data_IF_708825616187
#
_entry.id   IF_708825616187
#
_cell.length_a   1.000
_cell.length_b   1.000
_cell.length_c   1.000
_cell.angle_alpha   90.00
_cell.angle_beta   90.00
_cell.angle_gamma   90.00
#
_symmetry.space_group_name_H-M   'P 1'
#
loop_
_entity.id
_entity.type
_entity.pdbx_description
1 polymer ?
#
# COMPACT_ATOMS: atom_id res chain seq x y z
N UNK A 1 -1.32 8.16 11.16
CA UNK A 1 -2.06 9.28 10.26
C UNK A 1 -1.45 10.47 9.48
N UNK A 2 -0.58 10.86 9.85
CA UNK A 2 0.34 11.81 9.18
C UNK A 2 0.86 11.25 7.73
N UNK A 3 1.12 10.36 7.92
CA UNK A 3 1.78 9.95 6.55
C UNK A 3 0.33 9.07 5.58
N UNK A 4 -0.39 8.88 6.14
CA UNK A 4 -1.99 8.97 5.45
C UNK A 4 -2.59 10.03 4.68
N UNK A 5 -2.18 10.90 6.11
CA UNK A 5 -3.18 12.64 5.00
C UNK A 5 -2.61 12.73 3.65
N UNK A 6 -0.78 12.89 3.77
CA UNK A 6 -0.48 13.02 2.83
C UNK A 6 -1.13 12.25 1.22
N UNK A 7 -0.83 10.68 1.40
CA UNK A 7 -1.16 9.94 1.04
C UNK A 7 -3.01 10.16 0.30
N UNK A 8 -3.80 10.42 1.38
CA UNK A 8 -5.07 10.43 0.43
C UNK A 8 -5.46 12.22 -0.29
N UNK A 9 -3.92 13.00 -0.23
CA UNK A 9 -4.01 14.27 -1.09
C UNK A 9 -3.58 14.11 -2.43
N UNK A 10 -2.54 12.75 -2.10
CA UNK A 10 -1.92 12.49 -3.64
C UNK A 10 -2.48 11.53 -4.13
N UNK A 11 -3.11 10.78 -3.89
CA UNK A 11 -4.46 9.35 -4.45
C UNK A 11 -5.36 9.53 -4.09
N UNK A 12 -6.58 9.92 -3.99
CA UNK A 12 -7.85 10.11 -3.49
C UNK A 12 -8.48 8.90 -3.04
N UNK A 13 -8.98 8.50 -2.12
CA UNK A 13 -9.68 7.26 -2.09
C UNK A 13 -11.11 7.24 -2.52
N UNK A 14 -11.57 7.54 -3.96
CA UNK A 14 -12.32 7.62 -4.17
C UNK A 14 -12.25 7.33 -6.04
N UNK A 15 -13.05 6.69 -6.72
CA UNK A 15 -12.56 6.93 -7.91
C UNK A 15 -13.65 8.06 -8.44
N UNK A 16 -13.03 8.53 -9.80
CA UNK A 16 -13.75 9.61 -10.37
C UNK A 16 -14.22 8.52 -12.10
N UNK A 17 -15.09 8.46 -12.09
CA UNK A 17 -15.74 8.14 -13.42
C UNK A 17 -14.92 6.48 -13.13
N UNK A 18 -14.86 6.17 -12.60
CA UNK A 18 -14.15 4.28 -12.48
C UNK A 18 -12.81 4.48 -12.32
N UNK A 19 -12.08 5.35 -12.35
CA UNK A 19 -10.67 5.98 -12.14
C UNK A 19 -9.83 6.37 -11.17
N UNK A 20 -8.96 6.45 -10.74
CA UNK A 20 -8.10 6.86 -9.56
C UNK A 20 -7.69 8.23 -10.19
N UNK A 21 -7.51 8.86 -9.35
CA UNK A 21 -6.92 10.60 -9.23
C UNK A 21 -5.60 10.54 -9.14
N UNK A 22 -4.60 9.79 -9.21
CA UNK A 22 -2.89 10.22 -9.04
C UNK A 22 -2.47 11.33 -9.72
N UNK A 23 -2.24 11.89 -8.73
CA UNK A 23 -1.70 13.61 -8.81
C UNK A 23 -0.08 13.61 -8.24
N UNK A 24 0.21 12.38 -7.88
CA UNK A 24 1.67 12.41 -7.70
C UNK A 24 2.42 11.16 -7.97
N UNK A 25 3.29 10.66 -9.05
CA UNK A 25 4.16 9.78 -9.54
C UNK A 25 4.84 9.16 -9.00
N UNK A 26 5.34 10.47 -8.18
CA UNK A 26 7.23 10.08 -7.64
C UNK A 26 6.80 9.07 -6.71
N UNK A 27 6.00 8.78 -6.25
CA UNK A 27 6.14 6.86 -5.74
C UNK A 27 6.28 5.73 -6.45
N UNK A 28 5.77 5.80 -7.58
CA UNK A 28 6.18 5.05 -8.54
C UNK A 28 7.40 5.23 -9.15
N UNK A 29 7.62 6.63 -9.36
CA UNK A 29 9.19 7.13 -9.96
C UNK A 29 10.55 6.66 -9.03
N UNK A 30 10.05 6.54 -7.65
CA UNK A 30 10.97 6.10 -6.31
C UNK A 30 11.19 4.72 -6.55
N UNK A 31 10.17 3.80 -6.81
CA UNK A 31 9.99 2.50 -6.83
C UNK A 31 10.93 1.49 -7.84
N UNK A 32 10.03 2.16 -9.04
CA UNK A 32 10.52 1.36 -10.26
C UNK A 32 12.19 2.00 -11.57
N UNK A 33 12.47 1.15 -11.61
CA UNK A 33 13.66 1.15 -13.00
C UNK A 33 13.02 1.91 -14.22
N UNK A 34 11.74 1.64 -15.05
CA UNK A 34 11.29 2.10 -15.91
C UNK A 34 9.93 2.31 -15.52
N UNK A 35 9.78 3.62 -16.54
CA UNK A 35 8.31 4.20 -16.19
C UNK A 35 7.18 3.24 -17.17
N UNK A 36 7.75 1.92 -17.96
CA UNK A 36 6.40 0.93 -17.96
C UNK A 36 5.92 0.77 -17.15
N UNK A 37 6.36 0.10 -16.20
CA UNK A 37 5.41 0.54 -14.67
C UNK A 37 4.39 1.72 -14.30
N UNK A 38 3.06 1.33 -14.03
CA UNK A 38 2.48 2.86 -13.73
C UNK A 38 0.97 2.35 -14.18
N UNK A 39 0.70 0.82 -14.22
CA UNK A 39 -0.86 0.66 -13.55
C UNK A 39 -1.32 0.99 -12.56
N UNK A 40 -2.80 0.88 -11.92
CA UNK A 40 -3.09 0.93 -11.29
C UNK A 40 -3.07 0.24 -9.71
N UNK A 41 -2.40 -0.87 -10.36
CA UNK A 41 -1.94 -2.17 -9.56
C UNK A 41 -0.48 -1.53 -8.75
N UNK A 42 0.55 -1.11 -9.73
CA UNK A 42 1.68 -0.74 -9.71
C UNK A 42 1.87 0.62 -8.83
N UNK A 43 0.84 1.76 -8.88
CA UNK A 43 0.41 2.93 -8.37
C UNK A 43 0.31 2.70 -7.04
N UNK A 44 -0.63 1.79 -6.72
CA UNK A 44 -0.91 1.27 -6.01
C UNK A 44 -0.26 0.84 -4.78
N UNK A 45 0.56 -0.12 -5.07
CA UNK A 45 1.57 -1.23 -4.66
C UNK A 45 2.88 0.37 -4.21
N UNK A 46 3.01 0.96 -5.01
CA UNK A 46 4.53 1.86 -4.66
C UNK A 46 4.05 2.51 -3.57
N UNK A 47 3.18 2.97 -3.17
CA UNK A 47 2.34 3.97 -2.07
C UNK A 47 2.47 2.78 -1.18
N UNK A 48 1.99 2.15 -1.15
CA UNK A 48 2.29 0.83 0.01
C UNK A 48 3.45 0.73 0.60
N UNK A 49 4.12 0.60 -0.37
CA UNK A 49 5.51 0.32 0.20
C UNK A 49 6.13 1.57 0.35
N UNK A 50 5.76 2.90 0.33
CA UNK A 50 6.09 4.09 0.77
C UNK A 50 5.91 3.95 1.91
N UNK A 51 4.52 3.81 2.54
CA UNK A 51 3.86 3.94 3.76
C UNK A 51 4.84 2.75 4.42
N UNK A 52 5.04 1.72 4.12
CA UNK A 52 5.79 0.85 4.44
C UNK A 52 7.08 1.31 5.10
N UNK A 53 8.01 1.86 4.29
CA UNK A 53 9.13 3.06 4.38
C UNK A 53 9.01 3.82 5.05
N UNK A 54 8.31 4.46 4.83
CA UNK A 54 7.95 5.94 5.96
C UNK A 54 8.01 5.32 7.57
N UNK A 55 6.64 4.12 7.71
CA UNK A 55 6.67 3.87 9.22
C UNK A 55 7.48 2.70 10.16
N UNK A 56 8.25 1.95 9.46
CA UNK A 56 8.83 0.48 9.20
C UNK A 56 9.91 0.12 9.19
N UNK A 57 10.44 1.06 8.12
CA UNK A 57 12.29 1.28 7.76
C UNK A 57 13.25 2.35 8.88
N UNK A 58 14.02 1.26 9.39
CA UNK A 58 14.71 2.31 10.18
C UNK A 58 16.14 2.19 9.12
N UNK A 59 16.82 3.20 8.96
CA UNK A 59 17.46 3.87 7.97
C UNK A 59 19.01 3.56 8.85
N UNK A 60 18.88 3.61 9.80
CA UNK A 60 20.04 3.72 10.81
C UNK A 60 20.71 1.98 11.27
N UNK A 61 19.22 0.87 11.26
CA UNK A 61 19.99 -0.04 11.84
C UNK A 61 19.77 -1.29 10.19
N UNK A 62 19.41 -0.52 9.33
CA UNK A 62 19.65 -1.68 7.92
C UNK A 62 17.64 -2.44 8.37
N UNK A 63 17.01 -2.97 8.99
CA UNK A 63 16.20 -3.39 9.74
C UNK A 63 14.65 -2.54 9.55
N UNK A 64 13.96 -3.54 9.98
CA UNK A 64 12.69 -3.37 10.46
C UNK A 64 12.71 -2.75 12.17
N UNK A 65 12.36 -1.50 12.35
CA UNK A 65 12.47 -0.85 13.55
C UNK A 65 11.43 -1.68 14.48
N UNK A 66 12.54 -2.45 15.84
CA UNK A 66 11.47 -3.18 16.43
C UNK A 66 10.55 -2.40 17.51
N UNK A 67 10.27 -1.29 17.12
CA UNK A 67 9.36 -1.02 17.83
C UNK A 67 8.16 -0.53 16.86
N UNK A 68 7.95 -1.34 15.37
CA UNK A 68 7.45 -1.11 14.36
C UNK A 68 6.05 -1.54 14.62
N UNK A 69 5.55 -1.63 15.39
CA UNK A 69 3.88 -2.70 15.83
C UNK A 69 3.44 -3.13 14.41
N UNK A 70 3.28 -4.40 14.66
CA UNK A 70 2.42 -4.87 13.85
C UNK A 70 0.71 -5.01 13.70
N UNK A 71 0.92 -4.10 14.62
CA UNK A 71 -0.35 -2.98 13.85
C UNK A 71 -0.47 -1.74 13.16
N UNK A 72 0.59 -1.40 12.77
CA UNK A 72 0.91 -0.39 11.59
C UNK A 72 0.79 -1.19 10.00
N UNK A 73 1.35 -2.25 9.93
CA UNK A 73 1.10 -3.51 9.03
C UNK A 73 -0.44 -3.52 8.80
N UNK A 74 -1.12 -3.98 9.56
CA UNK A 74 -2.49 -3.96 9.67
C UNK A 74 -3.52 -2.64 8.79
N UNK A 75 -3.07 -1.47 9.64
CA UNK A 75 -3.62 -0.27 9.03
C UNK A 75 -3.10 -0.20 7.28
N UNK A 76 -1.81 -0.46 6.99
CA UNK A 76 -1.44 -0.15 5.79
C UNK A 76 -2.14 -0.97 4.58
N UNK A 77 -2.01 -2.39 5.25
CA UNK A 77 -2.85 -3.69 4.53
C UNK A 77 -4.49 -2.98 4.35
N UNK A 78 -4.74 -2.53 5.51
CA UNK A 78 -6.73 -2.08 5.25
C UNK A 78 -6.86 -0.88 4.40
N UNK A 79 -6.11 -0.14 4.54
CA UNK A 79 -5.78 0.80 3.13
C UNK A 79 -5.59 -0.18 2.47
N UNK A 80 -4.70 -0.94 1.53
CA UNK A 80 -4.14 -1.56 0.71
C UNK A 80 -5.24 -2.28 0.05
N UNK A 81 -6.25 -3.19 0.81
CA UNK A 81 -7.11 -3.92 0.30
C UNK A 81 -8.50 -3.25 0.11
N UNK A 82 -8.77 -1.80 0.14
CA UNK A 82 -9.79 -0.75 0.03
C UNK A 82 -9.50 -0.45 -1.25
N UNK A 83 -8.36 -0.08 -1.23
CA UNK A 83 -7.76 0.77 -2.10
C UNK A 83 -7.94 -0.27 -3.31
N UNK A 84 -7.71 -1.55 -3.36
CA UNK A 84 -7.84 -2.22 -4.50
C UNK A 84 -9.18 -2.93 -4.80
N UNK A 85 -9.60 -2.84 -3.58
CA UNK A 85 -11.27 -3.54 -4.03
C UNK A 85 -12.39 -2.30 -4.59
N UNK A 86 -11.97 -0.83 -4.19
CA UNK A 86 -12.31 -0.03 -5.05
C UNK A 86 -12.75 -0.25 -6.37
N UNK A 87 -11.45 -0.74 -7.58
CA UNK A 87 -12.08 -1.61 -8.95
C UNK A 87 -12.28 -2.36 -8.58
N UNK A 88 -13.03 -3.24 -7.93
CA UNK A 88 -13.84 -4.40 -8.01
C UNK A 88 -14.79 -4.34 -8.62
N UNK A 89 -14.97 -5.01 -9.88
CA UNK A 89 -16.46 -5.09 -10.36
C UNK A 89 -16.90 -6.09 -10.53
N UNK A 90 -17.14 -7.06 -9.36
CA UNK A 90 -17.22 -8.25 -9.00
C UNK A 90 -16.84 -9.42 -10.32
N UNK A 91 -15.98 -9.24 -10.97
CA UNK A 91 -15.32 -10.25 -12.15
C UNK A 91 -14.30 -10.28 -11.70
N UNK A 92 -13.51 -9.52 -11.43
CA UNK A 92 -12.00 -9.59 -11.16
C UNK A 92 -11.73 -9.08 -9.53
N UNK A 93 -11.52 -9.83 -8.72
CA UNK A 93 -10.23 -10.14 -7.43
C UNK A 93 -9.17 -9.09 -7.61
N UNK A 94 -9.51 -7.51 -7.46
CA UNK A 94 -8.00 -7.16 -7.90
C UNK A 94 -6.81 -6.94 -6.13
N UNK A 95 -7.41 -7.71 -5.60
CA UNK A 95 -6.17 -7.71 -4.59
C UNK A 95 -5.64 -9.59 -4.81
N UNK A 96 -6.31 -10.42 -5.32
CA UNK A 96 -5.95 -11.64 -5.87
C UNK A 96 -4.70 -10.90 -6.82
N UNK A 97 -5.16 -10.45 -7.96
CA UNK A 97 -4.32 -9.36 -8.77
C UNK A 97 -3.17 -9.15 -8.70
N UNK A 98 -3.46 -8.34 -7.43
CA UNK A 98 -2.08 -7.74 -6.70
C UNK A 98 -1.27 -8.39 -6.23
N UNK A 99 -1.86 -9.35 -5.20
CA UNK A 99 -1.05 -10.84 -4.90
C UNK A 99 -0.40 -11.36 -6.29
N UNK A 100 -0.70 -12.16 -7.04
CA UNK A 100 -0.30 -12.39 -7.64
C UNK A 100 0.96 -11.74 -8.58
N UNK A 101 0.23 -10.77 -8.97
CA UNK A 101 1.66 -9.71 -9.43
C UNK A 101 2.92 -9.13 -8.43
N UNK A 102 2.60 -8.73 -7.35
CA UNK A 102 3.72 -7.94 -6.78
C UNK A 102 4.24 -8.78 -4.99
N UNK A 103 3.45 -9.56 -5.43
CA UNK A 103 3.65 -10.70 -3.98
C UNK A 103 4.48 -11.74 -4.38
N UNK A 104 3.63 -12.32 -5.33
CA UNK A 104 3.86 -13.85 -5.57
C UNK A 104 4.17 -14.16 -7.32
N UNK A 105 5.48 -13.10 -7.67
CA UNK A 105 5.74 -13.46 -8.93
C UNK A 105 7.08 -13.93 -9.00
N UNK A 106 7.47 -14.44 -10.57
CA UNK A 106 8.77 -15.61 -10.66
C UNK A 106 9.75 -14.48 -11.02
N UNK A 107 10.36 -13.31 -10.09
CA UNK A 107 11.74 -12.87 -10.10
C UNK A 107 11.24 -10.83 -10.96
N UNK A 108 10.10 -11.49 -12.21
CA UNK A 108 10.27 -10.27 -13.18
C UNK A 108 9.93 -8.94 -12.56
N UNK A 109 8.48 -8.44 -11.54
CA UNK A 109 8.40 -7.64 -11.07
C UNK A 109 9.57 -7.01 -10.11
N UNK A 110 10.53 -8.10 -9.31
CA UNK A 110 11.82 -7.43 -8.29
C UNK A 110 13.11 -6.96 -9.27
N UNK A 111 12.84 -7.39 -10.45
CA UNK A 111 13.79 -6.78 -11.51
C UNK A 111 13.58 -5.17 -11.91
N UNK A 112 12.40 -5.14 -11.75
CA UNK A 112 11.77 -3.53 -12.23
C UNK A 112 11.43 -2.65 -10.95
N UNK A 113 12.28 -3.28 -9.98
CA UNK A 113 12.28 -2.35 -8.81
C UNK A 113 13.70 -1.77 -8.51
N UNK A 114 14.09 -0.77 -8.27
CA UNK A 114 15.14 0.16 -8.51
C UNK A 114 15.68 -0.90 -6.75
N UNK A 115 17.35 -0.98 -7.54
CA UNK A 115 18.43 -1.90 -6.73
C UNK A 115 18.37 -1.50 -5.55
N UNK A 116 18.17 0.20 -4.83
CA UNK A 116 18.32 0.89 -3.74
C UNK A 116 16.92 0.12 -2.79
N UNK A 117 16.02 -0.26 -3.31
CA UNK A 117 14.97 -0.58 -2.84
C UNK A 117 14.75 -2.27 -2.59
N UNK A 118 15.42 -2.92 -3.48
CA UNK A 118 15.43 -4.52 -3.44
C UNK A 118 15.05 -5.40 -2.55
N UNK A 119 16.25 -4.85 -0.89
CA UNK A 119 16.05 -5.69 0.02
C UNK A 119 14.63 -5.04 1.05
N UNK A 120 14.49 -3.69 1.09
CA UNK A 120 13.15 -3.19 1.70
C UNK A 120 11.94 -3.70 1.15
N UNK A 121 11.85 -4.28 -0.25
CA UNK A 121 10.78 -4.56 -0.86
C UNK A 121 10.56 -5.91 -0.78
N UNK A 122 11.72 -7.03 -0.56
CA UNK A 122 11.65 -8.30 -0.20
C UNK A 122 10.79 -8.37 1.22
N UNK A 123 11.74 -7.65 2.11
CA UNK A 123 10.88 -6.93 3.81
C UNK A 123 9.51 -7.24 3.34
N UNK A 124 9.24 -5.81 2.71
CA UNK A 124 7.94 -5.61 2.26
C UNK A 124 6.60 -6.16 2.11
N UNK A 125 7.33 -7.32 1.07
CA UNK A 125 6.47 -8.55 0.70
C UNK A 125 6.28 -9.64 1.40
N UNK A 126 7.24 -9.83 2.49
CA UNK A 126 7.00 -11.47 3.39
C UNK A 126 6.34 -10.60 4.41
N UNK A 127 6.04 -9.16 5.01
CA UNK A 127 5.06 -8.84 5.87
C UNK A 127 3.72 -8.30 5.25
N UNK A 128 3.07 -7.99 4.12
CA UNK A 128 2.22 -7.57 3.67
C UNK A 128 1.55 -9.61 2.99
N UNK A 129 1.92 -10.33 2.42
CA UNK A 129 1.93 -11.43 2.25
C UNK A 129 0.90 -12.16 3.51
N UNK A 130 1.68 -12.16 4.48
CA UNK A 130 1.08 -12.41 6.01
C UNK A 130 -0.30 -12.23 6.29
N UNK A 131 -0.12 -10.53 6.31
CA UNK A 131 -1.40 -9.94 6.52
C UNK A 131 -2.71 -10.14 5.64
N UNK A 132 -2.20 -9.85 4.49
CA UNK A 132 -2.84 -9.89 3.20
C UNK A 132 -4.00 -10.98 3.01
N UNK A 133 -3.42 -12.04 3.44
CA UNK A 133 -4.22 -13.77 3.29
C UNK A 133 -5.00 -13.72 4.11
N UNK A 134 -4.90 -13.57 5.85
CA UNK A 134 -5.99 -13.31 6.82
C UNK A 134 -6.88 -12.61 6.76
N UNK A 135 -6.36 -11.06 6.14
CA UNK A 135 -7.47 -9.91 6.20
C UNK A 135 -8.22 -10.14 4.67
N UNK A 136 -7.97 -10.68 3.82
CA UNK A 136 -8.83 -10.81 2.35
C UNK A 136 -9.78 -12.07 2.63
N UNK A 137 -9.72 -13.32 3.68
CA UNK A 137 -10.71 -14.35 4.16
C UNK A 137 -11.40 -13.87 4.92
N UNK A 138 -10.73 -13.15 5.83
CA UNK A 138 -11.57 -13.20 7.19
C UNK A 138 -12.10 -11.76 7.43
N UNK A 139 -12.00 -11.01 6.83
CA UNK A 139 -12.83 -9.52 6.74
C UNK A 139 -13.70 -9.53 5.11
N UNK A 140 -14.91 -9.82 5.72
CA UNK A 140 -15.86 -9.29 4.53
C UNK A 140 -16.08 -7.75 3.99
N UNK A 141 -16.17 -7.07 5.07
CA UNK A 141 -16.70 -5.12 5.27
C UNK A 141 -15.17 -4.60 5.52
N UNK A 142 -14.64 -4.42 4.71
CA UNK A 142 -13.31 -4.50 4.69
C UNK A 142 -13.54 -2.57 4.90
N UNK A 143 -14.55 -2.13 3.95
CA UNK A 143 -14.79 -0.44 3.98
C UNK A 143 -15.01 -0.28 5.20
N UNK A 144 -15.84 -1.05 6.24
CA UNK A 144 -16.20 -0.05 7.49
C UNK A 144 -15.06 -0.06 8.41
N UNK A 145 -14.01 -1.16 7.99
CA UNK A 145 -12.54 -0.62 8.66
C UNK A 145 -12.19 0.33 8.56
N UNK A 146 -11.99 0.45 7.33
CA UNK A 146 -11.23 1.06 6.56
C UNK A 146 -11.53 2.80 6.96
N UNK A 147 -13.28 3.06 7.12
CA UNK A 147 -14.06 4.02 7.50
C UNK A 147 -13.47 4.58 8.47
N UNK A 148 -13.61 3.58 9.45
CA UNK A 148 -13.59 4.12 10.78
C UNK A 148 -11.71 4.22 11.02
N UNK A 149 -10.96 3.63 10.46
CA UNK A 149 -9.41 3.76 10.99
C UNK A 149 -9.35 5.42 10.17
N UNK A 150 -9.82 5.68 8.93
CA UNK A 150 -10.13 7.19 8.41
C UNK A 150 -10.19 8.06 9.45
N UNK A 151 -11.59 7.73 9.64
CA UNK A 151 -12.09 8.74 10.62
C UNK A 151 -11.17 8.69 11.92
N UNK A 152 -10.13 7.97 12.79
CA UNK A 152 -9.73 8.26 13.62
C UNK A 152 -8.26 8.90 13.30
N UNK A 153 -7.92 8.41 12.12
CA UNK A 153 -6.72 9.37 11.22
C UNK A 153 -7.07 10.80 11.42
N UNK A 154 -8.56 11.02 10.70
CA UNK A 154 -8.95 12.86 10.45
C UNK A 154 -9.06 13.08 12.17
N UNK A 155 -9.38 12.28 13.10
CA UNK A 155 -9.47 13.60 14.70
C UNK A 155 -7.95 14.17 14.86
N UNK A 156 -6.71 12.63 14.68
CA UNK A 156 -5.76 13.19 15.00
C UNK A 156 -4.81 13.82 14.12
N UNK A 157 -5.10 14.56 13.02
CA UNK A 157 -5.05 15.33 11.91
C UNK A 157 -5.60 16.95 12.37
N UNK A 158 -6.57 16.83 12.24
CA UNK A 158 -7.16 18.09 13.12
C UNK A 158 -7.19 18.42 14.47
N UNK A 159 -6.18 17.52 15.08
CA UNK A 159 -5.82 18.01 16.65
C UNK A 159 -4.19 18.69 16.18
N UNK A 160 -3.89 18.65 15.34
CA UNK A 160 -2.19 18.76 14.82
C UNK A 160 -2.08 19.89 14.43
N UNK A 161 -3.22 20.37 13.12
CA UNK A 161 -3.40 21.70 12.63
C UNK A 161 -3.56 22.89 13.73
#
# INVERSE_FOLDING_TARGET
CRNFNNVWNDIPDQLDKGNYNFKDDTYSDNLFTDKSYGNDIDKVNAVSFWLFEQNLWDDSSSSINDKSNIDIVHYIVIWLIHMLRLKSDGKTDKVMEFYNKCINDDMSYINSIKNTNTIAYKSYMGLINSKLSLMNKGINDISKFYDAFKSLCNMYNEKTA
#
